data_IF_455752872741
#
_entry.id   IF_455752872741
#
_cell.length_a   1.000
_cell.length_b   1.000
_cell.length_c   1.000
_cell.angle_alpha   90.00
_cell.angle_beta   90.00
_cell.angle_gamma   90.00
#
_symmetry.space_group_name_H-M   'P 1'
#
loop_
_entity.id
_entity.type
_entity.pdbx_description
1 polymer ?
#
# COMPACT_ATOMS: atom_id res chain seq x y z
N UNK A 1 -28.58 21.80 -18.75
CA UNK A 1 -26.96 20.92 -18.99
C UNK A 1 -27.28 19.71 -18.58
N UNK A 2 -27.27 18.79 -19.39
CA UNK A 2 -27.54 17.08 -18.71
C UNK A 2 -26.31 16.48 -18.78
N UNK A 3 -25.70 16.68 -17.56
CA UNK A 3 -24.54 16.26 -17.27
C UNK A 3 -24.79 14.74 -17.98
N UNK A 4 -23.22 14.14 -18.70
CA UNK A 4 -22.94 12.98 -19.24
C UNK A 4 -22.95 11.88 -18.07
N UNK A 5 -23.55 11.10 -18.05
CA UNK A 5 -22.93 9.99 -16.99
C UNK A 5 -21.23 9.15 -17.22
N UNK A 6 -21.19 9.19 -16.42
CA UNK A 6 -19.69 8.79 -15.95
C UNK A 6 -19.93 7.29 -16.47
N UNK A 7 -18.61 6.80 -17.28
CA UNK A 7 -18.79 5.64 -17.30
C UNK A 7 -16.67 5.54 -17.44
N UNK A 8 -16.66 4.47 -16.23
CA UNK A 8 -15.34 4.00 -16.49
C UNK A 8 -15.44 2.43 -16.68
N UNK A 9 -15.10 1.81 -18.12
CA UNK A 9 -14.69 0.42 -18.31
C UNK A 9 -13.68 0.20 -16.60
N UNK A 10 -14.79 -0.86 -15.71
CA UNK A 10 -14.05 -1.73 -15.12
C UNK A 10 -14.60 -1.22 -13.42
N UNK A 11 -15.44 -2.11 -13.33
CA UNK A 11 -16.12 -2.77 -12.12
C UNK A 11 -17.02 -1.49 -11.33
N UNK A 12 -16.66 -0.40 -11.57
CA UNK A 12 -17.57 0.88 -11.04
C UNK A 12 -18.81 0.88 -11.73
N UNK A 13 -20.06 0.55 -12.00
CA UNK A 13 -21.68 0.95 -12.57
C UNK A 13 -21.54 2.53 -12.44
N UNK A 14 -21.81 3.24 -13.07
CA UNK A 14 -22.34 4.97 -13.31
C UNK A 14 -22.69 5.25 -12.11
N UNK A 15 -22.05 6.43 -11.11
CA UNK A 15 -22.92 6.71 -10.20
C UNK A 15 -22.80 8.27 -10.60
N UNK A 16 -24.28 8.65 -10.43
CA UNK A 16 -24.65 10.18 -10.74
C UNK A 16 -25.33 10.54 -9.59
N UNK A 17 -24.68 12.07 -9.14
CA UNK A 17 -25.14 13.30 -8.75
C UNK A 17 -25.86 14.19 -9.58
N UNK A 18 -27.40 14.39 -8.84
CA UNK A 18 -27.74 15.59 -9.27
C UNK A 18 -27.63 16.60 -9.06
N UNK A 19 -27.17 17.86 -9.93
CA UNK A 19 -26.86 19.38 -9.55
C UNK A 19 -27.04 19.95 -8.25
N UNK A 20 -28.79 19.78 -8.43
CA UNK A 20 -29.42 20.20 -7.08
C UNK A 20 -29.05 19.84 -5.67
N UNK A 21 -28.43 18.44 -5.74
CA UNK A 21 -27.42 18.42 -4.38
C UNK A 21 -26.23 18.74 -4.28
N UNK A 22 -25.54 19.55 -5.09
CA UNK A 22 -24.27 19.88 -5.14
C UNK A 22 -24.58 21.09 -4.59
N UNK A 23 -24.31 21.92 -3.31
CA UNK A 23 -23.78 23.33 -3.01
C UNK A 23 -22.40 24.33 -3.71
N UNK A 24 -22.61 25.39 -4.02
CA UNK A 24 -21.75 26.09 -4.12
C UNK A 24 -20.21 25.94 -3.61
N UNK A 25 -19.22 25.45 -3.82
CA UNK A 25 -18.20 24.93 -3.17
C UNK A 25 -17.44 25.78 -3.04
N UNK A 26 -16.73 26.31 -1.63
CA UNK A 26 -15.52 27.32 -2.00
C UNK A 26 -14.03 26.39 -2.79
N UNK A 27 -13.40 27.34 -3.72
CA UNK A 27 -12.49 26.65 -4.45
C UNK A 27 -11.07 27.60 -3.72
N UNK A 28 -11.58 28.74 -3.09
CA UNK A 28 -10.03 29.46 -2.86
C UNK A 28 -10.41 30.19 -1.32
N UNK A 29 -9.59 30.29 -0.39
CA UNK A 29 -9.90 31.42 1.06
C UNK A 29 -9.78 32.85 0.38
N UNK A 30 -10.19 33.83 1.19
CA UNK A 30 -10.40 35.18 0.69
C UNK A 30 -9.46 35.36 0.89
N UNK A 31 -7.94 35.50 0.55
CA UNK A 31 -6.48 35.41 0.15
C UNK A 31 -6.21 35.02 -0.65
N UNK A 32 -7.01 34.40 -1.54
CA UNK A 32 -6.94 33.63 -3.31
C UNK A 32 -6.42 32.49 -2.83
N UNK A 33 -5.89 32.40 -1.79
CA UNK A 33 -4.90 30.72 -0.87
C UNK A 33 -5.79 29.26 -2.10
N UNK A 34 -5.90 28.55 -2.74
CA UNK A 34 -7.12 27.75 -3.74
C UNK A 34 -6.86 26.95 -2.67
N UNK A 35 -8.27 25.97 -2.21
CA UNK A 35 -8.58 25.04 -1.60
C UNK A 35 -8.33 23.58 -2.16
N UNK A 36 -8.12 22.52 -1.76
CA UNK A 36 -8.14 21.05 -2.24
C UNK A 36 -8.44 21.16 -3.91
N UNK A 37 -10.02 21.46 -3.27
CA UNK A 37 -10.66 21.03 -4.96
C UNK A 37 -9.94 21.23 -6.32
N UNK A 38 -9.66 22.71 -5.92
CA UNK A 38 -9.19 23.66 -7.04
C UNK A 38 -7.73 22.96 -7.44
N UNK A 39 -6.76 23.25 -6.51
CA UNK A 39 -5.44 22.68 -6.39
C UNK A 39 -5.01 21.48 -6.68
N UNK A 40 -5.48 20.70 -6.34
CA UNK A 40 -5.78 19.37 -7.25
C UNK A 40 -6.04 19.18 -8.46
N UNK A 41 -7.10 20.17 -9.31
CA UNK A 41 -7.34 20.34 -10.04
C UNK A 41 -6.47 20.44 -11.24
N UNK A 42 -5.64 21.80 -10.88
CA UNK A 42 -5.09 22.63 -11.73
C UNK A 42 -3.52 21.55 -11.86
N UNK A 43 -2.97 20.71 -10.02
CA UNK A 43 -1.79 19.77 -10.25
C UNK A 43 -2.30 19.12 -11.75
N UNK A 44 -3.02 18.36 -11.34
CA UNK A 44 -3.29 17.06 -12.23
C UNK A 44 -3.70 17.47 -13.98
N UNK A 45 -4.11 18.79 -13.75
CA UNK A 45 -4.42 19.30 -15.80
C UNK A 45 -2.66 19.34 -15.77
N UNK A 46 -2.25 20.23 -15.08
CA UNK A 46 -0.68 21.04 -15.58
C UNK A 46 0.23 19.49 -15.68
N UNK A 47 0.18 18.44 -14.64
CA UNK A 47 0.99 17.45 -14.94
C UNK A 47 0.41 16.01 -15.94
N UNK A 48 -1.18 16.29 -16.74
CA UNK A 48 -1.50 15.53 -17.55
C UNK A 48 -1.81 14.77 -17.53
N UNK A 49 -2.61 14.10 -15.90
CA UNK A 49 -3.03 13.16 -15.48
C UNK A 49 -4.21 12.99 -16.05
N UNK A 50 -4.62 11.53 -16.14
CA UNK A 50 -5.46 10.66 -17.65
C UNK A 50 -6.34 9.89 -16.28
N UNK A 51 -5.68 9.21 -15.08
CA UNK A 51 -6.00 8.33 -14.21
C UNK A 51 -5.78 8.49 -12.69
N UNK A 52 -6.90 9.12 -12.22
CA UNK A 52 -7.02 9.49 -10.58
C UNK A 52 -7.59 8.14 -10.32
N UNK A 53 -6.24 7.50 -8.75
CA UNK A 53 -6.92 6.10 -8.52
C UNK A 53 -6.52 6.93 -7.20
N UNK A 54 -7.64 6.85 -6.62
CA UNK A 54 -7.60 7.38 -4.67
C UNK A 54 -8.66 6.20 -4.27
N UNK A 55 -8.43 6.65 -2.67
CA UNK A 55 -9.77 6.01 -1.58
C UNK A 55 -11.46 6.57 -2.06
N UNK A 56 -12.02 6.08 -1.93
CA UNK A 56 -13.28 5.86 -1.69
C UNK A 56 -13.78 7.34 -0.73
N UNK A 57 -12.89 7.99 0.08
CA UNK A 57 -13.56 8.96 0.98
C UNK A 57 -13.79 10.13 -0.44
N UNK A 58 -12.75 10.40 -1.49
CA UNK A 58 -12.60 11.23 -2.27
C UNK A 58 -14.28 11.22 -3.05
N UNK A 59 -14.94 10.21 -3.46
CA UNK A 59 -15.94 9.75 -4.27
C UNK A 59 -16.45 11.05 -4.34
N UNK A 60 -17.15 11.92 -3.23
CA UNK A 60 -18.08 13.27 -3.35
C UNK A 60 -17.03 14.12 -3.43
N UNK A 61 -16.10 14.35 -3.65
CA UNK A 61 -15.46 15.58 -4.38
C UNK A 61 -15.11 15.10 -6.45
N UNK A 62 -15.40 14.17 -6.30
CA UNK A 62 -15.26 13.66 -7.94
C UNK A 62 -16.39 14.77 -8.94
N UNK A 63 -17.64 14.89 -8.56
CA UNK A 63 -18.52 15.67 -9.43
C UNK A 63 -18.43 17.29 -9.08
N UNK A 64 -17.81 17.66 -8.05
CA UNK A 64 -17.03 18.72 -8.19
C UNK A 64 -15.80 19.39 -9.24
N UNK A 65 -15.01 18.11 -8.93
CA UNK A 65 -13.72 18.61 -9.79
C UNK A 65 -13.87 18.43 -11.13
N UNK A 66 -14.82 17.55 -11.90
CA UNK A 66 -15.52 16.98 -12.93
C UNK A 66 -15.64 18.79 -13.54
N UNK A 67 -16.29 19.43 -12.71
CA UNK A 67 -16.99 20.61 -13.04
C UNK A 67 -16.08 21.70 -13.33
N UNK A 68 -15.05 21.75 -12.21
CA UNK A 68 -13.78 22.78 -12.74
C UNK A 68 -13.20 22.05 -13.84
N UNK A 69 -12.62 21.61 -13.95
CA UNK A 69 -12.02 20.36 -15.32
C UNK A 69 -12.66 21.04 -16.67
N UNK A 70 -14.09 20.69 -16.23
CA UNK A 70 -14.95 21.15 -17.86
C UNK A 70 -14.49 22.79 -17.79
N UNK A 71 -15.25 23.80 -16.55
CA UNK A 71 -15.03 25.22 -16.56
C UNK A 71 -13.55 25.53 -16.96
N UNK A 72 -12.44 24.82 -16.69
CA UNK A 72 -11.53 25.38 -17.30
C UNK A 72 -11.31 24.69 -18.76
N UNK A 73 -11.78 23.88 -19.77
CA UNK A 73 -11.77 23.42 -21.04
C UNK A 73 -10.96 22.71 -20.95
N UNK A 74 -11.13 21.55 -20.10
CA UNK A 74 -10.12 20.37 -20.17
C UNK A 74 -10.96 19.05 -20.36
N UNK A 75 -10.68 18.08 -20.68
CA UNK A 75 -11.13 17.12 -20.44
C UNK A 75 -10.76 15.86 -19.47
N UNK A 76 -11.75 15.92 -18.26
CA UNK A 76 -11.47 15.22 -16.73
C UNK A 76 -11.08 13.99 -17.46
N UNK A 77 -10.47 13.45 -16.43
CA UNK A 77 -9.69 11.76 -16.16
C UNK A 77 -10.67 11.00 -15.32
N UNK A 78 -10.36 9.42 -15.90
CA UNK A 78 -10.93 8.46 -15.30
C UNK A 78 -10.69 8.63 -13.92
N UNK A 79 -11.52 8.30 -13.21
CA UNK A 79 -11.38 8.14 -11.74
C UNK A 79 -11.77 6.59 -11.42
N UNK A 80 -10.73 5.94 -10.53
CA UNK A 80 -11.22 4.73 -10.03
C UNK A 80 -10.83 5.03 -8.33
N UNK A 81 -11.87 4.60 -7.42
CA UNK A 81 -12.15 5.11 -6.20
C UNK A 81 -11.74 3.61 -5.31
N UNK A 82 -10.68 2.89 -4.91
CA UNK A 82 -10.15 2.02 -4.00
C UNK A 82 -11.50 1.73 -2.38
N UNK A 83 -11.35 0.78 -2.27
CA UNK A 83 -11.88 0.89 -0.95
C UNK A 83 -11.48 1.18 0.42
N UNK A 84 -12.42 1.45 0.89
CA UNK A 84 -11.67 1.80 2.79
C UNK A 84 -11.08 0.62 3.14
N UNK A 85 -9.95 0.79 3.99
CA UNK A 85 -9.20 -0.19 4.64
C UNK A 85 -10.23 0.19 6.53
N UNK A 86 -10.52 -1.17 6.68
CA UNK A 86 -10.87 -0.85 7.51
C UNK A 86 -10.61 -1.71 9.02
N UNK A 87 -10.56 -1.76 10.23
CA UNK A 87 -10.01 -2.47 11.13
C UNK A 87 -11.03 -4.03 11.71
N UNK A 88 -10.67 -4.58 12.34
CA UNK A 88 -11.33 -5.92 13.50
C UNK A 88 -12.69 -5.47 13.47
N UNK A 89 -12.95 -4.23 13.90
CA UNK A 89 -14.04 -3.98 14.02
C UNK A 89 -15.29 -3.13 12.68
N UNK A 90 -14.18 -3.30 11.90
CA UNK A 90 -14.84 -2.61 10.57
C UNK A 90 -15.25 -1.76 10.49
N UNK A 91 -14.43 -0.87 11.55
CA UNK A 91 -14.35 0.71 11.21
C UNK A 91 -13.23 1.26 10.34
N UNK A 92 -13.19 2.25 9.72
CA UNK A 92 -12.60 3.10 8.93
C UNK A 92 -11.00 2.66 9.93
N UNK A 93 -9.76 2.56 9.35
CA UNK A 93 -8.40 2.75 9.96
C UNK A 93 -8.12 4.40 10.34
N UNK A 94 -7.69 4.50 11.53
CA UNK A 94 -7.02 6.44 11.50
C UNK A 94 -6.28 5.92 12.49
N UNK A 95 -5.02 7.32 12.62
CA UNK A 95 -4.01 7.43 13.07
C UNK A 95 -4.41 7.87 14.65
N UNK A 96 -5.34 8.35 15.24
CA UNK A 96 -5.96 8.41 16.45
C UNK A 96 -6.12 6.99 16.90
N UNK A 97 -6.84 5.86 16.68
CA UNK A 97 -7.19 4.19 17.07
C UNK A 97 -6.24 3.48 16.77
N UNK A 98 -5.82 3.23 15.51
CA UNK A 98 -5.31 2.49 15.13
C UNK A 98 -3.87 2.37 14.38
N UNK A 99 -3.16 1.10 14.88
CA UNK A 99 -1.61 1.56 14.11
C UNK A 99 -1.88 1.52 12.38
N UNK A 100 -1.46 2.49 12.00
CA UNK A 100 -1.29 2.87 10.60
C UNK A 100 -0.23 3.10 9.89
N UNK A 101 0.87 3.62 10.62
CA UNK A 101 2.17 4.48 10.71
C UNK A 101 3.34 3.27 9.83
N UNK A 102 3.39 3.01 8.42
CA UNK A 102 4.48 2.22 7.98
C UNK A 102 5.36 1.52 9.02
N UNK A 103 6.25 3.19 9.72
CA UNK A 103 7.10 3.43 10.30
C UNK A 103 6.93 2.33 11.48
N UNK A 104 5.86 2.43 12.04
CA UNK A 104 5.69 1.26 13.24
C UNK A 104 6.07 -0.61 13.14
N UNK A 105 5.53 -0.47 11.44
CA UNK A 105 5.56 -1.64 11.22
C UNK A 105 7.17 -2.15 10.59
N UNK A 106 8.11 -1.21 10.24
CA UNK A 106 9.29 -1.25 10.36
C UNK A 106 10.23 -1.69 11.73
N UNK A 107 9.51 -0.93 12.42
CA UNK A 107 10.31 -0.76 13.70
C UNK A 107 9.82 -1.71 14.47
N UNK A 108 9.04 -2.84 13.95
CA UNK A 108 8.72 -4.15 14.70
C UNK A 108 9.64 -5.00 14.28
N UNK A 109 9.60 -4.98 12.42
CA UNK A 109 10.76 -5.68 11.88
C UNK A 109 9.57 -6.39 10.67
N UNK A 110 9.14 -6.16 10.63
CA UNK A 110 8.15 -6.23 9.36
C UNK A 110 9.00 -5.80 8.01
N UNK A 111 9.20 -6.88 7.30
CA UNK A 111 9.73 -6.90 5.59
C UNK A 111 9.30 -5.65 4.70
N UNK A 112 9.53 -5.03 4.09
CA UNK A 112 9.05 -4.09 2.83
C UNK A 112 8.46 -4.72 1.74
N UNK A 113 8.94 -6.01 1.44
CA UNK A 113 8.24 -6.83 0.73
C UNK A 113 7.07 -7.28 1.05
N UNK A 114 7.24 -7.91 2.13
CA UNK A 114 5.89 -8.57 2.64
C UNK A 114 4.80 -7.87 3.28
N UNK A 115 5.15 -6.23 3.52
CA UNK A 115 3.92 -5.80 3.36
C UNK A 115 3.43 -5.32 2.20
N UNK A 116 4.51 -4.92 1.08
CA UNK A 116 4.24 -4.50 -0.19
C UNK A 116 2.92 -5.68 -0.77
N UNK A 117 3.34 -6.30 -0.41
CA UNK A 117 2.17 -7.73 -0.78
C UNK A 117 1.12 -8.17 -0.44
N UNK A 118 1.40 -7.75 0.86
CA UNK A 118 -0.40 -8.22 2.05
C UNK A 118 -0.86 -6.94 1.50
N UNK A 119 -0.10 -5.40 0.90
CA UNK A 119 -0.82 -4.34 0.98
C UNK A 119 -1.89 -4.62 -0.79
N UNK A 120 -1.16 -4.89 -1.63
CA UNK A 120 -1.44 -5.68 -3.13
C UNK A 120 -2.96 -6.43 -2.99
N UNK A 121 -3.03 -7.35 -1.51
CA UNK A 121 -3.93 -8.16 -1.60
C UNK A 121 -5.66 -7.17 -0.60
N UNK A 122 -5.11 -5.97 -0.47
CA UNK A 122 -6.11 -5.14 0.08
C UNK A 122 -7.33 -4.95 -0.78
N UNK A 123 -8.00 -5.51 -1.04
CA UNK A 123 -9.05 -5.48 -2.18
C UNK A 123 -8.76 -5.80 -3.68
N UNK A 124 -7.82 -6.09 -4.15
CA UNK A 124 -7.40 -7.17 -5.02
C UNK A 124 -6.83 -8.35 -5.07
N UNK A 125 -6.87 -9.28 -5.82
CA UNK A 125 -6.33 -10.73 -5.90
C UNK A 125 -5.15 -10.74 -6.74
N UNK A 126 -4.77 -11.80 -7.02
CA UNK A 126 -4.65 -12.46 -8.50
C UNK A 126 -5.98 -13.64 -8.83
N UNK A 127 -5.76 -13.41 -10.70
CA UNK A 127 -6.89 -14.42 -10.96
C UNK A 127 -6.80 -15.67 -11.00
N UNK A 128 -5.33 -15.96 -10.78
CA UNK A 128 -5.37 -17.55 -10.56
C UNK A 128 -5.43 -18.21 -8.78
N UNK A 129 -5.89 -19.48 -9.01
CA UNK A 129 -5.84 -20.35 -7.99
C UNK A 129 -4.58 -20.21 -7.20
N UNK A 130 -3.64 -19.85 -7.99
CA UNK A 130 -1.91 -20.17 -7.24
C UNK A 130 -1.90 -19.26 -5.87
N UNK A 131 -0.66 -19.60 -5.17
CA UNK A 131 -0.34 -18.76 -3.55
C UNK A 131 -0.51 -16.92 -3.48
N UNK A 132 -0.60 -16.70 -2.15
CA UNK A 132 -0.61 -15.45 -2.12
C UNK A 132 0.47 -14.48 -2.05
N UNK A 133 1.36 -15.01 -1.95
CA UNK A 133 3.05 -14.47 -1.75
C UNK A 133 3.45 -14.76 -3.14
N UNK A 134 4.09 -13.84 -3.65
CA UNK A 134 4.81 -13.72 -5.19
C UNK A 134 5.32 -13.00 -4.98
N UNK A 135 6.66 -13.00 -6.21
CA UNK A 135 7.58 -11.98 -6.76
C UNK A 135 6.42 -10.95 -6.98
N UNK A 136 7.13 -9.90 -6.30
CA UNK A 136 6.05 -7.98 -7.00
C UNK A 136 6.00 -8.22 -8.41
N UNK A 137 6.73 -8.74 -9.54
CA UNK A 137 6.85 -8.57 -11.20
C UNK A 137 5.91 -9.41 -11.15
N UNK A 138 5.35 -10.51 -10.75
CA UNK A 138 3.94 -11.29 -10.81
C UNK A 138 2.50 -10.40 -10.62
N UNK A 139 3.13 -9.84 -9.48
CA UNK A 139 1.37 -9.02 -8.93
C UNK A 139 1.43 -8.36 -9.72
N UNK A 140 2.62 -7.09 -10.36
CA UNK A 140 2.18 -5.93 -11.55
C UNK A 140 1.84 -6.87 -12.53
N UNK A 141 1.82 -7.57 -13.22
CA UNK A 141 1.88 -8.07 -14.61
C UNK A 141 0.30 -8.49 -14.44
N UNK A 142 0.23 -8.82 -13.15
CA UNK A 142 -1.34 -9.55 -13.19
C UNK A 142 -2.68 -8.33 -13.21
N UNK A 143 -1.72 -7.38 -12.34
CA UNK A 143 -2.88 -6.33 -11.60
C UNK A 143 -3.66 -5.92 -13.19
N UNK A 144 -5.14 -5.62 -12.64
CA UNK A 144 -6.23 -5.04 -12.99
C UNK A 144 -6.93 -4.14 -12.19
N UNK A 145 -7.24 -3.11 -12.34
CA UNK A 145 -7.59 -2.08 -11.81
C UNK A 145 -9.92 -2.51 -11.66
N UNK A 146 -9.52 -3.24 -13.03
CA UNK A 146 -11.04 -3.74 -12.85
C UNK A 146 -11.53 -4.51 -11.96
N UNK A 147 -10.29 -5.24 -11.34
CA UNK A 147 -10.40 -6.13 -10.56
C UNK A 147 -10.29 -6.11 -9.38
N UNK A 148 -10.57 -4.71 -8.56
CA UNK A 148 -10.48 -4.05 -7.34
C UNK A 148 -11.67 -4.33 -7.33
N UNK A 149 -11.98 -5.07 -6.17
CA UNK A 149 -13.19 -4.97 -5.16
C UNK A 149 -13.80 -4.13 -4.51
N UNK A 150 -15.19 -3.66 -4.38
CA UNK A 150 -15.65 -2.36 -3.89
C UNK A 150 -15.64 -2.69 -2.07
N UNK A 151 -15.54 -4.12 -1.76
CA UNK A 151 -15.58 -4.53 -0.08
C UNK A 151 -14.99 -3.82 0.45
N UNK A 152 -15.22 -3.52 2.03
CA UNK A 152 -13.70 -2.79 2.75
C UNK A 152 -13.15 -3.52 3.00
N UNK A 153 -11.71 -3.47 2.69
CA UNK A 153 -10.34 -4.18 2.97
C UNK A 153 -10.29 -4.48 4.49
N UNK A 154 -10.15 -5.69 5.18
CA UNK A 154 -9.88 -5.97 6.35
C UNK A 154 -8.42 -5.76 6.28
N UNK A 155 -8.10 -5.03 7.26
CA UNK A 155 -6.17 -5.21 7.92
C UNK A 155 -6.73 -6.02 8.98
N UNK A 156 -5.44 -7.19 8.16
CA UNK A 156 -5.45 -8.68 8.97
C UNK A 156 -3.77 -8.12 9.37
N UNK A 157 -3.81 -7.78 10.74
CA UNK A 157 -2.23 -8.12 11.04
C UNK A 157 -1.66 -9.72 11.59
N UNK A 158 -2.59 -10.24 11.90
CA UNK A 158 -2.14 -11.55 11.69
C UNK A 158 -2.27 -12.68 10.49
N UNK A 159 -2.31 -12.02 9.82
CA UNK A 159 -2.00 -12.56 8.46
C UNK A 159 -0.91 -11.57 8.09
N UNK A 160 -0.86 -10.27 7.95
CA UNK A 160 0.32 -9.41 7.34
C UNK A 160 1.65 -10.53 8.31
N UNK A 161 1.70 -10.64 9.25
CA UNK A 161 2.31 -11.36 10.04
C UNK A 161 2.76 -12.77 9.54
N UNK A 162 1.84 -13.77 9.44
CA UNK A 162 2.02 -14.78 8.64
C UNK A 162 2.60 -14.64 7.06
N UNK A 163 2.48 -13.59 6.37
CA UNK A 163 3.49 -13.10 5.31
C UNK A 163 4.64 -12.81 6.13
N UNK A 164 4.70 -12.15 6.69
CA UNK A 164 5.84 -11.45 7.01
C UNK A 164 7.32 -12.62 7.32
N UNK A 165 6.29 -13.75 8.20
CA UNK A 165 7.36 -14.97 8.60
C UNK A 165 7.48 -16.03 7.30
N UNK A 166 6.77 -15.75 6.11
CA UNK A 166 6.71 -16.70 5.22
C UNK A 166 8.44 -15.68 4.50
N UNK A 167 8.39 -14.66 4.44
CA UNK A 167 8.54 -13.76 3.12
C UNK A 167 10.55 -13.42 4.44
N UNK A 168 10.54 -13.80 5.40
CA UNK A 168 11.57 -14.37 6.45
C UNK A 168 12.69 -15.49 6.03
N UNK A 169 11.70 -16.73 5.90
CA UNK A 169 11.93 -17.55 5.99
C UNK A 169 12.51 -18.03 4.47
N UNK A 170 11.97 -17.18 3.57
CA UNK A 170 12.89 -17.27 2.25
C UNK A 170 13.82 -16.28 1.80
N UNK A 171 14.19 -15.53 2.88
CA UNK A 171 15.91 -15.25 2.76
C UNK A 171 16.92 -15.40 2.58
N UNK A 172 17.69 -15.48 1.75
CA UNK A 172 18.84 -15.95 1.10
C UNK A 172 20.06 -15.93 2.81
N UNK A 173 20.90 -16.38 2.91
CA UNK A 173 21.04 -16.42 4.25
C UNK A 173 22.17 -15.00 4.67
N UNK A 174 22.62 -14.00 3.66
CA UNK A 174 23.30 -13.21 3.88
C UNK A 174 22.06 -12.04 4.05
N UNK A 175 21.03 -11.99 3.36
CA UNK A 175 20.49 -11.33 3.38
C UNK A 175 19.66 -10.95 4.88
N UNK A 176 19.55 -12.19 5.34
CA UNK A 176 18.85 -12.48 6.67
C UNK A 176 19.25 -12.23 7.45
N UNK A 177 21.28 -12.61 7.63
CA UNK A 177 21.60 -11.72 8.22
C UNK A 177 21.87 -10.44 8.54
N UNK A 178 21.95 -9.13 7.83
CA UNK A 178 21.77 -7.91 6.85
C UNK A 178 20.48 -8.15 7.90
N UNK A 179 19.14 -8.11 7.79
CA UNK A 179 17.85 -8.04 8.18
C UNK A 179 17.86 -8.12 9.47
N UNK A 180 18.58 -9.01 10.27
CA UNK A 180 18.81 -9.04 11.46
C UNK A 180 19.59 -8.20 12.29
N UNK A 181 20.12 -7.54 11.48
CA UNK A 181 21.32 -6.78 12.03
C UNK A 181 20.97 -5.26 13.61
N UNK A 182 19.59 -4.99 12.91
CA UNK A 182 19.35 -3.82 13.74
C UNK A 182 19.29 -4.34 15.12
N UNK A 183 18.06 -5.75 15.08
CA UNK A 183 17.73 -6.39 15.95
C UNK A 183 18.93 -7.08 17.19
N UNK A 184 19.91 -7.17 16.55
CA UNK A 184 21.35 -7.68 17.19
C UNK A 184 21.93 -6.55 17.85
N UNK A 185 21.79 -5.78 17.86
CA UNK A 185 22.58 -4.10 18.67
C UNK A 185 21.56 -3.41 18.86
N UNK A 186 22.18 -3.01 20.08
CA UNK A 186 21.86 -2.21 21.45
C UNK A 186 20.74 -0.90 20.60
N UNK A 187 19.63 -1.14 21.40
CA UNK A 187 19.06 -0.92 22.34
C UNK A 187 18.23 -2.24 22.16
N UNK A 188 18.35 -3.21 21.50
CA UNK A 188 16.94 -4.33 21.41
C UNK A 188 17.41 -5.22 22.05
N UNK A 189 19.00 -5.30 22.35
CA UNK A 189 19.68 -7.09 22.99
C UNK A 189 19.55 -6.87 24.26
N UNK A 190 19.28 -8.02 25.27
CA UNK A 190 19.18 -7.87 26.58
C UNK A 190 20.49 -8.42 26.95
N UNK A 191 21.38 -8.37 26.52
CA UNK A 191 22.86 -8.49 26.44
C UNK A 191 24.06 -8.00 26.26
N UNK A 192 25.39 -8.50 27.05
CA UNK A 192 26.72 -7.11 26.70
C UNK A 192 27.08 -7.12 25.00
N UNK A 193 27.27 -6.38 24.83
CA UNK A 193 27.92 -5.77 22.95
C UNK A 193 29.12 -6.81 23.03
N UNK A 194 29.63 -7.05 23.72
CA UNK A 194 30.97 -7.88 24.17
C UNK A 194 30.22 -9.63 23.98
N UNK A 195 29.06 -9.97 24.34
CA UNK A 195 28.73 -10.98 23.82
C UNK A 195 28.16 -11.35 22.52
N UNK A 196 28.05 -10.47 21.23
CA UNK A 196 27.76 -10.94 20.51
C UNK A 196 28.85 -10.75 19.44
N UNK A 197 29.36 -12.11 19.24
CA UNK A 197 29.94 -12.61 18.05
C UNK A 197 29.77 -12.69 16.51
N UNK A 198 29.64 -11.72 15.42
CA UNK A 198 28.99 -12.20 14.41
C UNK A 198 29.80 -13.02 13.38
N UNK A 199 30.90 -13.54 13.91
CA UNK A 199 31.32 -14.60 13.32
C UNK A 199 30.99 -16.44 13.28
N UNK A 200 30.12 -16.12 14.11
CA UNK A 200 28.77 -17.43 14.60
C UNK A 200 27.93 -17.27 13.22
N UNK A 201 28.21 -16.38 12.75
CA UNK A 201 26.66 -16.02 12.05
C UNK A 201 27.54 -15.86 10.51
N UNK A 202 28.83 -15.73 10.15
CA UNK A 202 28.94 -16.16 8.84
C UNK A 202 29.04 -17.29 8.65
N UNK A 203 28.77 -17.54 6.95
CA UNK A 203 28.79 -19.14 6.80
C UNK A 203 30.12 -19.19 6.66
N UNK A 204 30.74 -20.19 7.37
CA UNK A 204 32.22 -21.00 6.74
C UNK A 204 32.08 -21.24 5.50
N UNK A 205 32.32 -21.14 4.71
CA UNK A 205 33.06 -21.37 3.25
C UNK A 205 33.98 -22.33 3.56
N UNK A 206 33.59 -23.51 3.72
CA UNK A 206 34.42 -24.88 3.20
C UNK A 206 35.46 -25.40 4.57
N UNK A 207 35.11 -26.12 4.91
CA UNK A 207 36.12 -27.28 5.13
C UNK A 207 35.60 -28.49 4.98
N UNK A 208 36.62 -29.35 4.06
CA UNK A 208 36.39 -30.71 3.65
C UNK A 208 36.09 -31.69 4.46
N UNK A 209 36.32 -32.99 3.92
CA UNK A 209 35.38 -34.07 5.05
C UNK A 209 36.27 -34.42 6.21
N UNK A 210 35.79 -34.13 7.49
CA UNK A 210 37.12 -34.39 8.49
C UNK A 210 37.80 -35.78 8.68
N UNK A 211 39.45 -35.54 8.26
CA UNK A 211 39.58 -36.85 8.52
C UNK A 211 40.08 -36.82 10.44
N UNK A 212 39.04 -38.23 10.34
CA UNK A 212 39.08 -39.04 11.72
C UNK A 212 40.69 -39.07 12.16
N UNK A 213 40.94 -38.76 13.19
CA UNK A 213 42.79 -39.07 13.58
C UNK A 213 42.57 -40.38 14.58
N UNK A 214 42.69 -41.13 14.40
CA UNK A 214 42.60 -42.24 15.49
C UNK A 214 43.88 -42.16 16.43
N UNK A 215 43.65 -41.48 17.48
CA UNK A 215 45.25 -41.73 18.36
C UNK A 215 45.25 -42.94 19.01
N UNK A 216 45.85 -43.93 19.30
CA UNK A 216 45.78 -44.95 20.17
C UNK A 216 46.57 -44.33 21.32
#
# INVERSE_FOLDING_TARGET
>A
MTGRPWSPTGSGGVTEFPNRAMEDFVIACGDGTPLFLLANVVDDVDERITQVIRGEEHLSNTPKQQLLWEALGHTPPVWAHLPVIVNDKRQKLSKRRDKVALEDYLAEGYLPEAMVNYLMLLGWGPRDDGPEIRPYAELEAQFCIDDVTKASAFFDVAKLRAFNGEYIRALPLPEFIEACRPWLVRPVVPWPEQAFDAQVFTPRCGTGPATHGSGR
#
